data_IF_771936884454
#
_entry.id   IF_771936884454
#
_cell.length_a   1.000
_cell.length_b   1.000
_cell.length_c   1.000
_cell.angle_alpha   90.00
_cell.angle_beta   90.00
_cell.angle_gamma   90.00
#
_symmetry.space_group_name_H-M   'P 1'
#
loop_
_entity.id
_entity.type
_entity.pdbx_description
1 polymer ?
#
# COMPACT_ATOMS: atom_id res chain seq x y z
N UNK A 1 -2.06 12.66 10.45
CA UNK A 1 -1.83 11.09 10.54
C UNK A 1 -2.32 10.02 9.44
N UNK A 2 -1.28 9.27 8.65
CA UNK A 2 -1.80 8.44 7.14
C UNK A 2 -2.43 6.85 7.54
N UNK A 3 -3.75 7.26 6.62
CA UNK A 3 -4.19 5.77 6.74
C UNK A 3 -3.38 5.22 5.95
N UNK A 4 -3.64 3.56 5.64
CA UNK A 4 -3.13 2.84 4.80
C UNK A 4 -3.52 3.19 3.54
N UNK A 5 -4.81 3.39 3.12
CA UNK A 5 -4.94 4.21 2.06
C UNK A 5 -4.15 5.33 1.45
N UNK A 6 -4.07 6.29 2.33
CA UNK A 6 -3.30 7.59 1.45
C UNK A 6 -1.72 7.21 1.71
N UNK A 7 -0.83 6.11 2.36
CA UNK A 7 0.29 5.60 2.74
C UNK A 7 0.83 5.16 0.85
N UNK A 8 -0.23 4.26 0.60
CA UNK A 8 0.05 3.32 -0.43
C UNK A 8 -0.18 4.62 -1.65
N UNK A 9 -1.12 5.27 -1.57
CA UNK A 9 -1.14 6.26 -2.81
C UNK A 9 0.00 7.09 -3.05
N UNK A 10 0.49 7.97 -1.98
CA UNK A 10 1.35 8.98 -1.56
C UNK A 10 2.70 7.91 -1.95
N UNK A 11 2.98 6.75 -1.62
CA UNK A 11 4.05 6.08 -1.68
C UNK A 11 4.52 5.74 -3.62
N UNK A 12 3.22 5.17 -3.74
CA UNK A 12 3.06 5.09 -5.12
C UNK A 12 3.47 6.21 -6.00
N UNK A 13 3.41 7.68 -5.78
CA UNK A 13 3.11 8.44 -6.74
C UNK A 13 4.56 9.29 -6.24
N UNK A 14 5.11 9.15 -5.50
CA UNK A 14 6.82 9.22 -4.86
C UNK A 14 7.45 8.51 -6.13
N UNK A 15 7.20 7.17 -5.99
CA UNK A 15 8.02 6.21 -6.68
C UNK A 15 7.46 6.43 -8.37
N UNK A 16 6.96 7.18 -8.92
CA UNK A 16 6.30 7.69 -10.16
C UNK A 16 5.79 6.52 -11.04
N UNK A 17 4.42 5.45 -10.32
CA UNK A 17 3.99 4.67 -10.55
C UNK A 17 3.07 4.52 -10.58
N UNK A 18 2.16 4.16 -11.81
CA UNK A 18 0.81 3.79 -12.23
C UNK A 18 -0.08 2.98 -11.13
N UNK A 19 -0.99 2.76 -11.16
CA UNK A 19 -1.87 1.78 -10.27
C UNK A 19 -1.64 -0.18 -11.39
N UNK A 20 -1.63 -0.07 -12.58
CA UNK A 20 -1.10 -1.17 -12.90
C UNK A 20 0.34 -1.00 -12.84
N UNK A 21 1.27 -0.56 -12.73
CA UNK A 21 2.43 -0.80 -12.78
C UNK A 21 2.93 -1.41 -11.34
N UNK A 22 2.48 -0.39 -10.11
CA UNK A 22 2.30 -1.56 -8.82
C UNK A 22 1.90 -2.19 -8.58
N UNK A 23 0.70 -2.69 -9.18
CA UNK A 23 0.19 -3.94 -9.08
C UNK A 23 1.17 -4.98 -9.63
N UNK A 24 1.63 -4.55 -10.87
CA UNK A 24 2.48 -5.84 -11.43
C UNK A 24 3.50 -5.91 -10.65
N UNK A 25 4.40 -4.89 -9.82
CA UNK A 25 5.16 -4.68 -9.30
C UNK A 25 4.63 -5.53 -7.78
N UNK A 26 4.17 -5.68 -7.39
CA UNK A 26 3.63 -6.27 -6.08
C UNK A 26 3.07 -7.84 -6.16
N UNK A 27 2.70 -8.12 -7.73
CA UNK A 27 2.64 -9.30 -7.82
C UNK A 27 0.63 -9.41 -7.15
N UNK A 28 -0.06 -8.59 -7.64
CA UNK A 28 -1.48 -8.38 -7.47
C UNK A 28 -2.32 -8.23 -8.49
N UNK A 29 -3.71 -8.32 -8.71
CA UNK A 29 -4.32 -7.40 -9.71
C UNK A 29 -4.24 -6.57 -9.32
N UNK A 30 -4.59 -5.04 -10.25
CA UNK A 30 -4.98 -3.95 -10.94
C UNK A 30 -6.38 -3.35 -9.73
N UNK A 31 -7.35 -4.63 -9.93
CA UNK A 31 -8.72 -3.97 -9.34
C UNK A 31 -8.14 -3.98 -7.92
N UNK A 32 -7.14 -5.64 -7.14
CA UNK A 32 -7.24 -5.12 -5.79
C UNK A 32 -6.55 -4.53 -5.64
N UNK A 33 -5.42 -4.01 -6.05
CA UNK A 33 -5.13 -2.78 -5.82
C UNK A 33 -6.09 -1.67 -5.82
N UNK A 34 -6.67 -1.12 -6.50
CA UNK A 34 -7.53 -0.16 -6.54
C UNK A 34 -8.75 -0.36 -5.38
N UNK A 35 -9.28 -1.27 -4.76
CA UNK A 35 -9.80 -1.59 -3.87
C UNK A 35 -9.06 -0.92 -2.56
N UNK A 36 -8.09 -1.45 -2.72
CA UNK A 36 -7.10 -0.74 -1.47
C UNK A 36 -7.10 0.81 -1.39
N UNK A 37 -6.52 0.91 -2.33
CA UNK A 37 -6.34 1.99 -2.48
C UNK A 37 -7.99 3.25 -2.17
N UNK A 38 -8.99 2.74 -2.55
CA UNK A 38 -10.36 3.98 -2.05
C UNK A 38 -10.99 2.80 -0.86
N UNK A 39 -10.19 2.13 -0.18
CA UNK A 39 -10.37 1.87 1.11
C UNK A 39 -11.54 0.76 1.22
N UNK A 40 -11.75 0.30 -0.08
CA UNK A 40 -12.84 -1.41 0.06
C UNK A 40 -12.44 -2.46 0.63
N UNK A 41 -10.91 -2.33 0.96
CA UNK A 41 -10.45 -3.68 1.35
C UNK A 41 -9.45 -3.37 1.40
N UNK A 42 -8.63 -4.13 2.78
CA UNK A 42 -7.28 -4.03 3.77
C UNK A 42 -6.77 -5.78 3.13
N UNK A 43 -5.47 -5.53 2.92
CA UNK A 43 -4.94 -6.48 2.43
C UNK A 43 -4.31 -7.59 3.28
N UNK A 44 -4.68 -8.77 3.44
CA UNK A 44 -3.91 -9.49 4.38
C UNK A 44 -2.61 -9.79 4.25
N UNK A 45 -2.09 -10.34 5.64
CA UNK A 45 -0.89 -10.62 5.44
C UNK A 45 0.30 -10.67 3.95
N UNK A 46 -0.41 -12.04 3.70
CA UNK A 46 1.11 -12.41 2.38
C UNK A 46 1.07 -11.17 1.28
N UNK A 47 -0.58 -10.27 1.04
CA UNK A 47 -0.41 -9.26 0.18
C UNK A 47 -0.53 -7.84 0.68
N UNK A 48 -0.11 -7.73 1.88
CA UNK A 48 0.54 -6.84 3.07
C UNK A 48 1.95 -6.42 2.48
N UNK A 49 2.80 -7.69 2.45
CA UNK A 49 4.31 -7.88 2.67
C UNK A 49 4.68 -7.48 1.43
N UNK A 50 3.59 -7.78 0.26
CA UNK A 50 3.36 -7.96 -1.30
C UNK A 50 4.00 -6.62 -1.82
N UNK A 51 3.16 -5.80 -1.11
CA UNK A 51 2.42 -4.06 -0.99
C UNK A 51 4.13 -3.51 -0.53
N UNK A 52 4.29 -3.72 0.59
CA UNK A 52 5.32 -3.19 1.15
C UNK A 52 6.80 -3.54 0.55
N UNK A 53 6.57 -4.64 0.24
CA UNK A 53 7.89 -4.59 -0.61
C UNK A 53 7.68 -4.05 -1.83
N UNK A 54 6.78 -4.18 -2.52
CA UNK A 54 6.82 -2.74 -3.73
C UNK A 54 7.18 -1.39 -3.81
N UNK A 55 6.60 -1.27 -2.74
CA UNK A 55 6.41 -0.11 -2.06
C UNK A 55 7.75 0.85 -1.36
N UNK A 56 8.61 -0.47 -1.31
CA UNK A 56 10.10 -0.11 -0.06
C UNK A 56 9.84 0.09 1.45
N UNK A 57 8.45 -0.24 1.64
CA UNK A 57 8.98 0.40 2.89
C UNK A 57 8.40 -0.74 3.46
N UNK A 58 7.98 -0.84 5.10
CA UNK A 58 8.11 -1.72 5.73
C UNK A 58 7.22 -2.23 6.10
N UNK A 59 6.64 -3.40 6.33
CA UNK A 59 4.81 -4.15 6.47
C UNK A 59 4.20 -3.39 7.57
N UNK A 60 5.20 -3.41 8.44
CA UNK A 60 4.56 -2.28 10.14
C UNK A 60 4.12 -1.25 9.47
N UNK A 61 4.91 -0.24 8.46
CA UNK A 61 4.58 0.97 8.20
C UNK A 61 3.17 0.81 7.76
N UNK A 62 2.82 0.29 6.96
CA UNK A 62 1.80 0.02 6.17
C UNK A 62 0.62 -0.61 6.93
N UNK A 63 0.81 -1.50 8.23
CA UNK A 63 -0.17 -2.12 8.70
C UNK A 63 -0.68 -1.25 10.11
N UNK A 64 -0.06 -0.17 10.24
CA UNK A 64 -0.38 0.64 11.66
C UNK A 64 -0.69 2.19 10.82
N UNK A 65 -1.94 2.04 10.65
CA UNK A 65 -2.29 3.49 10.29
C UNK A 65 -2.59 4.37 10.44
N UNK A 66 -3.03 4.00 11.81
CA UNK A 66 -3.31 5.41 12.74
C UNK A 66 -2.16 5.65 13.61
N UNK A 67 -0.78 5.10 13.91
CA UNK A 67 -0.27 5.50 14.74
C UNK A 67 0.64 6.22 13.87
N UNK A 68 0.95 6.94 13.96
CA UNK A 68 2.33 7.23 13.77
C UNK A 68 2.76 7.65 14.42
N UNK A 69 3.14 8.29 15.21
CA UNK A 69 3.70 8.46 16.00
C UNK A 69 3.70 8.63 16.91
N UNK A 70 4.36 8.02 17.41
CA UNK A 70 4.00 8.09 18.56
C UNK A 70 4.66 8.80 19.24
N UNK A 71 4.70 9.16 18.88
CA UNK A 71 4.97 9.73 19.75
C UNK A 71 5.21 10.02 20.10
#
# INVERSE_FOLDING_TARGET
MKSFTEKVKEHRGQLGLSQQELADKAGIGVRTLTYYECGKRFPQAAQLYKLAKALGVSTEYLKNDEIEDPS
#
